data_IF_639060390910
#
_entry.id   IF_639060390910
#
_cell.length_a   1.000
_cell.length_b   1.000
_cell.length_c   1.000
_cell.angle_alpha   90.00
_cell.angle_beta   90.00
_cell.angle_gamma   90.00
#
_symmetry.space_group_name_H-M   'P 1'
#
loop_
_entity.id
_entity.type
_entity.pdbx_description
1 polymer ?
#
# COMPACT_ATOMS: atom_id res chain seq x y z
N UNK A 1 15.74 31.02 -18.19
CA UNK A 1 14.73 30.20 -19.08
C UNK A 1 14.42 28.94 -18.13
N UNK A 2 13.25 29.45 -17.28
CA UNK A 2 12.99 27.93 -16.79
C UNK A 2 11.88 27.52 -17.01
N UNK A 3 12.35 26.15 -17.48
CA UNK A 3 11.08 25.40 -18.49
C UNK A 3 10.13 25.16 -17.40
N UNK A 4 8.80 25.65 -17.53
CA UNK A 4 8.33 25.21 -16.76
C UNK A 4 7.86 23.56 -16.78
N UNK A 5 8.13 23.42 -15.68
CA UNK A 5 7.76 21.80 -15.45
C UNK A 5 6.61 21.37 -15.61
N UNK A 6 5.97 20.88 -16.97
CA UNK A 6 4.57 20.88 -17.14
C UNK A 6 4.18 18.83 -16.67
N UNK A 7 3.60 19.25 -15.17
CA UNK A 7 3.98 17.69 -14.63
C UNK A 7 2.78 17.02 -15.02
N UNK A 8 1.65 17.26 -15.69
CA UNK A 8 0.61 16.65 -16.05
C UNK A 8 0.87 15.78 -17.45
N UNK A 9 1.77 17.20 -18.29
CA UNK A 9 2.81 16.60 -19.08
C UNK A 9 3.37 15.21 -18.89
N UNK A 10 4.43 15.46 -18.47
CA UNK A 10 5.32 14.35 -17.58
C UNK A 10 4.70 13.15 -17.28
N UNK A 11 3.35 13.47 -16.31
CA UNK A 11 2.33 12.16 -16.02
C UNK A 11 1.80 11.27 -17.23
N UNK A 12 1.08 11.65 -18.17
CA UNK A 12 0.75 11.36 -19.04
C UNK A 12 1.77 10.43 -20.14
N UNK A 13 2.93 11.07 -20.50
CA UNK A 13 4.07 10.51 -21.09
C UNK A 13 4.61 9.64 -20.10
N UNK A 14 4.81 9.49 -19.00
CA UNK A 14 4.74 7.99 -18.08
C UNK A 14 3.98 7.20 -17.77
N UNK A 15 2.63 7.61 -18.29
CA UNK A 15 1.73 6.60 -17.95
C UNK A 15 1.84 5.40 -19.12
N UNK A 16 2.25 5.98 -20.69
CA UNK A 16 2.29 5.12 -21.37
C UNK A 16 3.56 3.91 -21.36
N UNK A 17 4.76 4.80 -21.08
CA UNK A 17 6.25 3.53 -20.37
C UNK A 17 6.10 3.08 -19.49
N UNK A 18 5.60 3.26 -18.25
CA UNK A 18 5.87 2.82 -16.95
C UNK A 18 4.20 1.60 -16.98
N UNK A 19 4.95 0.21 -16.25
CA UNK A 19 3.80 -0.08 -16.03
C UNK A 19 3.23 0.15 -14.43
N UNK A 20 2.53 1.28 -13.76
CA UNK A 20 2.45 1.79 -12.93
C UNK A 20 1.00 0.06 -13.06
N UNK A 21 0.46 0.18 -11.11
CA UNK A 21 -0.33 -0.08 -10.43
C UNK A 21 -1.46 0.43 -9.83
N UNK A 22 -2.49 -0.18 -9.95
CA UNK A 22 -3.12 0.39 -9.00
C UNK A 22 -3.18 -0.22 -7.84
N UNK A 23 -3.34 0.92 -6.64
CA UNK A 23 -3.03 1.02 -4.99
C UNK A 23 -1.30 0.92 -5.14
N UNK A 24 -1.44 1.06 -3.45
CA UNK A 24 -0.05 0.70 -2.94
C UNK A 24 0.04 0.38 -1.25
N UNK A 25 1.38 -0.19 -1.48
CA UNK A 25 1.18 -0.86 -0.09
C UNK A 25 2.85 -0.88 0.50
N UNK A 26 2.89 -1.58 1.24
CA UNK A 26 4.60 -1.25 2.39
C UNK A 26 5.34 -2.31 1.17
N UNK A 27 6.75 -2.28 0.99
CA UNK A 27 7.48 -2.73 -0.02
C UNK A 27 7.28 -2.64 -1.17
N UNK A 28 6.40 -1.26 -1.86
CA UNK A 28 6.33 -1.18 -3.23
C UNK A 28 7.55 -0.14 -3.10
N UNK A 29 7.39 -0.34 -4.75
CA UNK A 29 8.38 0.74 -5.05
C UNK A 29 7.36 2.01 -5.71
N UNK A 30 7.80 3.06 -5.60
CA UNK A 30 7.07 4.15 -6.50
C UNK A 30 8.10 5.66 -6.81
N UNK A 31 7.22 6.00 -8.49
CA UNK A 31 8.10 7.20 -8.48
C UNK A 31 7.47 8.05 -8.10
N UNK A 32 8.16 9.00 -7.38
CA UNK A 32 8.16 10.63 -6.94
C UNK A 32 8.08 11.41 -8.00
N UNK A 33 7.30 12.33 -8.30
CA UNK A 33 7.50 13.56 -9.17
C UNK A 33 7.18 14.81 -8.28
N UNK A 34 8.31 15.89 -8.24
CA UNK A 34 8.43 17.00 -7.59
C UNK A 34 9.09 17.52 -8.44
N UNK A 35 10.35 18.97 -7.77
CA UNK A 35 11.11 19.34 -8.43
C UNK A 35 11.94 18.51 -9.46
N UNK A 36 12.12 17.55 -8.93
CA UNK A 36 13.18 16.33 -9.75
C UNK A 36 12.15 14.61 -8.89
N UNK A 37 12.72 14.10 -10.14
CA UNK A 37 12.21 12.48 -10.16
C UNK A 37 12.96 11.61 -9.20
N UNK A 38 12.06 10.87 -8.39
CA UNK A 38 13.23 9.95 -7.57
C UNK A 38 12.33 8.67 -7.45
N UNK A 39 13.32 7.92 -7.27
CA UNK A 39 12.26 6.27 -6.24
C UNK A 39 12.25 6.60 -5.36
N UNK A 40 11.90 5.80 -4.71
CA UNK A 40 11.16 5.67 -3.10
C UNK A 40 10.71 3.98 -2.89
N UNK A 41 11.46 3.58 -2.01
CA UNK A 41 10.35 2.32 -1.22
C UNK A 41 9.28 2.58 0.18
N UNK A 42 8.35 1.82 -0.64
CA UNK A 42 7.74 2.83 1.08
C UNK A 42 8.15 0.90 2.14
N UNK A 43 7.84 2.10 3.51
CA UNK A 43 8.50 1.54 4.27
C UNK A 43 7.29 0.71 5.44
N UNK A 44 6.43 1.72 5.42
CA UNK A 44 5.14 1.95 6.35
C UNK A 44 4.06 2.68 5.51
N UNK A 45 2.37 2.18 6.29
CA UNK A 45 1.59 3.05 5.77
C UNK A 45 1.02 3.42 7.20
N UNK A 46 0.50 4.19 7.83
CA UNK A 46 0.03 4.51 9.16
C UNK A 46 -1.11 5.20 8.92
N UNK A 47 -2.76 5.18 9.27
CA UNK A 47 -3.64 6.11 9.47
C UNK A 47 -3.85 7.46 10.83
N UNK A 48 -3.48 8.16 10.27
CA UNK A 48 -3.40 9.66 11.37
C UNK A 48 -4.67 9.62 11.58
N UNK A 49 -4.76 9.01 13.17
CA UNK A 49 -6.20 9.02 13.52
C UNK A 49 -6.67 10.56 14.70
N UNK A 50 -5.48 11.33 14.69
CA UNK A 50 -5.68 12.70 15.41
C UNK A 50 -6.70 13.46 14.22
N UNK A 51 -6.62 12.80 12.89
CA UNK A 51 -7.68 13.75 11.94
C UNK A 51 -9.14 13.29 11.55
N UNK A 52 -10.00 13.64 11.84
CA UNK A 52 -11.75 13.23 11.10
C UNK A 52 -11.58 12.35 9.88
N UNK A 53 -10.39 13.36 9.09
CA UNK A 53 -10.76 12.95 7.56
C UNK A 53 -9.76 11.44 7.44
N UNK A 54 -9.76 11.01 6.53
CA UNK A 54 -8.51 9.68 6.22
C UNK A 54 -7.01 10.14 5.65
N UNK A 55 -6.74 11.20 6.59
CA UNK A 55 -4.82 11.32 6.39
C UNK A 55 -4.16 10.34 6.48
N UNK A 56 -3.25 9.85 6.37
CA UNK A 56 -2.24 8.82 6.28
C UNK A 56 -1.06 9.48 6.31
N UNK A 57 0.14 8.78 7.39
CA UNK A 57 1.38 8.86 7.59
C UNK A 57 1.94 7.84 7.00
N UNK A 58 2.81 7.59 5.64
CA UNK A 58 3.46 7.31 4.76
C UNK A 58 4.79 7.51 4.68
N UNK A 59 5.52 6.37 5.29
CA UNK A 59 7.18 6.51 5.31
C UNK A 59 7.94 6.04 4.42
N UNK A 60 8.89 6.62 3.62
CA UNK A 60 9.42 6.45 2.18
C UNK A 60 10.95 6.27 2.43
N UNK A 61 11.57 5.12 1.82
CA UNK A 61 12.70 5.64 1.81
C UNK A 61 13.60 6.21 0.08
N UNK A 62 14.04 6.94 0.22
CA UNK A 62 14.35 7.75 -1.12
C UNK A 62 15.50 6.16 -1.30
N UNK A 63 15.66 6.09 -2.75
CA UNK A 63 16.76 5.56 -3.73
C UNK A 63 17.75 6.64 -4.00
N UNK A 64 18.22 6.84 -3.14
CA UNK A 64 18.96 8.23 -3.61
C UNK A 64 20.65 8.17 -2.86
N UNK A 65 21.72 8.61 -3.33
CA UNK A 65 23.21 8.83 -2.66
C UNK A 65 23.13 10.43 -1.96
N UNK A 66 22.88 10.63 -0.70
CA UNK A 66 22.85 9.41 0.00
C UNK A 66 21.19 8.88 -0.07
N UNK A 67 21.39 7.77 1.11
CA UNK A 67 19.89 7.12 1.51
C UNK A 67 19.12 8.79 2.20
N UNK A 68 17.87 8.59 1.68
CA UNK A 68 17.59 9.68 2.98
C UNK A 68 15.52 8.98 3.25
N UNK A 69 15.43 8.92 4.34
CA UNK A 69 13.88 8.85 4.73
C UNK A 69 13.29 10.04 5.18
N UNK A 70 12.03 9.96 4.17
CA UNK A 70 10.88 10.98 4.47
C UNK A 70 9.55 10.74 4.86
N UNK A 71 9.40 11.51 4.96
CA UNK A 71 7.80 11.14 6.40
C UNK A 71 6.71 12.42 5.98
N UNK A 72 5.93 11.81 4.85
CA UNK A 72 4.50 13.19 4.36
C UNK A 72 3.38 12.19 4.61
N UNK A 73 2.44 13.54 5.31
CA UNK A 73 1.49 13.41 5.50
C UNK A 73 0.38 13.90 4.19
N UNK A 74 -0.46 12.66 3.42
CA UNK A 74 -0.92 12.67 2.56
C UNK A 74 -2.38 12.32 2.75
N UNK A 75 -3.02 12.56 1.53
CA UNK A 75 -4.62 11.80 1.57
C UNK A 75 -4.39 10.39 0.47
N UNK A 76 -5.26 9.68 0.65
CA UNK A 76 -5.22 8.49 -0.27
C UNK A 76 -5.54 8.80 -1.56
N UNK A 77 -6.13 9.98 -2.03
CA UNK A 77 -5.81 10.30 -3.90
C UNK A 77 -4.54 10.91 -4.20
N UNK A 78 -4.04 11.14 -3.43
CA UNK A 78 -2.37 11.98 -3.59
C UNK A 78 -1.39 10.45 -3.50
N UNK A 79 -1.22 10.03 -2.73
CA UNK A 79 -0.52 9.00 -2.75
C UNK A 79 -0.35 7.94 -3.82
N UNK A 80 -2.16 7.53 -4.11
CA UNK A 80 -2.52 6.43 -5.05
C UNK A 80 -2.62 7.22 -6.86
N UNK A 81 -1.82 8.37 -6.27
CA UNK A 81 -1.61 9.07 -7.99
C UNK A 81 -3.24 9.38 -8.81
N UNK A 82 -4.20 9.80 -7.68
CA UNK A 82 -5.57 9.82 -8.71
C UNK A 82 -5.85 11.98 -8.64
N UNK A 83 -4.34 12.45 -7.69
CA UNK A 83 -4.54 13.43 -7.77
C UNK A 83 -3.24 13.89 -7.45
N UNK A 84 -3.35 15.51 -8.43
CA UNK A 84 -1.90 16.00 -8.58
C UNK A 84 -1.83 17.45 -7.06
N UNK A 85 -1.13 17.61 -6.30
CA UNK A 85 -1.41 18.05 -4.90
C UNK A 85 0.39 18.89 -4.65
N UNK A 86 0.04 20.17 -3.88
CA UNK A 86 1.04 21.32 -4.12
C UNK A 86 1.83 20.73 -2.42
N UNK A 87 3.14 20.83 -2.54
CA UNK A 87 3.63 21.06 -1.14
C UNK A 87 4.73 22.06 -1.23
N UNK A 88 5.02 23.03 -0.39
CA UNK A 88 6.04 24.45 -0.45
C UNK A 88 6.06 25.09 -1.25
N UNK A 89 4.74 24.98 -1.82
CA UNK A 89 4.49 26.16 -3.59
C UNK A 89 5.00 25.00 -4.70
N UNK A 90 5.37 24.10 -4.34
CA UNK A 90 5.87 22.73 -5.55
C UNK A 90 4.60 22.20 -5.40
N UNK A 91 4.47 21.86 -6.99
CA UNK A 91 3.14 20.74 -7.52
C UNK A 91 4.20 19.20 -7.29
N UNK A 92 3.40 18.16 -7.28
CA UNK A 92 3.72 16.42 -6.69
C UNK A 92 2.71 16.06 -7.45
N UNK A 93 3.06 14.73 -7.71
CA UNK A 93 2.69 13.22 -8.03
C UNK A 93 3.50 11.99 -7.86
N UNK A 94 2.26 11.17 -6.50
CA UNK A 94 2.75 10.00 -6.02
C UNK A 94 2.39 8.80 -7.23
N UNK A 95 2.89 7.81 -7.55
CA UNK A 95 1.94 6.35 -8.30
C UNK A 95 3.24 5.39 -8.02
N UNK A 96 2.49 4.21 -7.62
CA UNK A 96 3.10 2.45 -7.46
C UNK A 96 3.63 2.41 -8.49
N UNK A 97 4.58 1.41 -8.47
CA UNK A 97 5.18 0.77 -10.46
C UNK A 97 4.66 -0.43 -9.91
N UNK A 98 4.92 -1.09 -10.46
CA UNK A 98 4.49 -3.00 -10.58
C UNK A 98 5.78 -3.22 -11.46
N UNK A 99 6.34 -4.10 -10.90
CA UNK A 99 7.35 -4.80 -11.68
C UNK A 99 6.48 -6.46 -12.83
N UNK A 100 5.56 -6.51 -12.12
CA UNK A 100 4.82 -7.67 -12.98
C UNK A 100 3.91 -6.75 -14.41
N UNK A 101 4.21 -7.07 -15.54
CA UNK A 101 3.82 -6.53 -16.75
C UNK A 101 2.33 -7.15 -16.90
N UNK A 102 2.35 -8.30 -15.89
CA UNK A 102 0.76 -9.07 -16.02
C UNK A 102 0.23 -9.08 -14.45
N UNK A 103 -1.13 -8.87 -14.54
CA UNK A 103 -2.08 -8.91 -13.89
C UNK A 103 -2.31 -10.10 -12.39
N UNK A 104 -1.43 -9.88 -11.13
CA UNK A 104 -1.71 -10.86 -10.28
C UNK A 104 -2.57 -10.29 -9.57
N UNK A 105 -3.68 -11.21 -8.92
CA UNK A 105 -4.64 -10.43 -7.89
C UNK A 105 -3.89 -9.57 -6.69
N UNK A 106 -5.22 -8.64 -6.31
CA UNK A 106 -4.78 -8.03 -5.42
C UNK A 106 -4.41 -8.76 -3.88
N UNK A 107 -3.80 -8.69 -2.80
CA UNK A 107 -3.39 -8.90 -2.11
C UNK A 107 -5.09 -8.91 -1.49
N UNK A 108 -5.53 -10.54 -1.05
CA UNK A 108 -6.60 -10.50 -0.24
C UNK A 108 -6.70 -9.93 1.03
N UNK A 109 -7.17 -8.95 1.11
CA UNK A 109 -7.19 -8.57 2.48
C UNK A 109 -7.40 -9.61 3.97
N UNK A 110 -6.80 -9.59 4.77
CA UNK A 110 -6.81 -10.60 5.61
C UNK A 110 -8.58 -11.27 6.18
N UNK A 111 -8.57 -12.45 5.89
CA UNK A 111 -9.87 -12.98 6.84
C UNK A 111 -9.61 -12.70 8.14
N UNK A 112 -10.57 -12.07 8.00
CA UNK A 112 -10.99 -11.74 9.80
C UNK A 112 -12.00 -13.22 10.35
N UNK A 113 -11.34 -13.44 11.42
CA UNK A 113 -11.80 -15.40 11.84
C UNK A 113 -13.60 -14.92 12.09
N UNK A 114 -14.03 -15.65 11.09
CA UNK A 114 -15.43 -15.41 11.40
C UNK A 114 -15.56 -17.19 12.96
N UNK A 115 -16.02 -16.74 13.90
CA UNK A 115 -16.74 -16.95 14.87
C UNK A 115 -17.79 -17.82 14.41
N UNK A 116 -17.64 -19.16 13.80
CA UNK A 116 -19.37 -20.05 13.76
C UNK A 116 -19.35 -20.94 14.71
N UNK A 117 -20.73 -20.56 15.09
CA UNK A 117 -21.17 -21.56 16.63
C UNK A 117 -22.42 -22.61 15.63
N UNK A 118 -22.05 -23.56 16.27
CA UNK A 118 -23.05 -24.96 16.45
C UNK A 118 -24.18 -25.38 15.61
N UNK A 119 -24.63 -26.33 15.65
CA UNK A 119 -24.66 -27.51 16.38
C UNK A 119 -24.72 -29.21 16.34
N UNK A 120 -24.04 -30.00 17.24
CA UNK A 120 -24.70 -31.19 17.66
C UNK A 120 -25.10 -32.67 16.52
N UNK A 121 -24.10 -33.66 16.45
CA UNK A 121 -25.07 -34.72 16.44
C UNK A 121 -23.88 -35.68 17.22
N UNK A 122 -24.14 -36.45 18.52
CA UNK A 122 -24.02 -37.71 18.64
C UNK A 122 -24.51 -39.02 17.76
N UNK A 123 -24.51 -39.80 17.18
CA UNK A 123 -24.17 -41.28 18.30
C UNK A 123 -22.87 -42.54 18.11
N UNK A 124 -23.20 -42.81 19.32
CA UNK A 124 -23.06 -44.68 18.85
C UNK A 124 -21.94 -45.70 19.71
N UNK A 125 -21.63 -45.57 21.27
CA UNK A 125 -21.55 -46.62 22.23
C UNK A 125 -21.07 -47.79 21.20
N UNK A 126 -19.74 -48.32 21.52
CA UNK A 126 -19.39 -49.69 21.65
C UNK A 126 -18.55 -49.78 23.22
N UNK A 127 -19.30 -50.43 24.22
CA UNK A 127 -18.72 -51.22 25.21
C UNK A 127 -18.00 -52.42 24.97
N UNK A 128 -16.72 -52.42 26.11
CA UNK A 128 -16.16 -53.69 26.49
C UNK A 128 -15.14 -53.23 27.38
N UNK A 129 -15.65 -53.49 28.88
CA UNK A 129 -14.48 -54.21 29.39
C UNK A 129 -13.57 -54.53 29.74
N UNK A 130 -12.51 -54.70 31.22
CA UNK A 130 -12.85 -54.70 31.88
C UNK A 130 -12.03 -54.14 32.91
N UNK A 131 -11.91 -54.36 33.86
CA UNK A 131 -10.91 -53.68 35.25
C UNK A 131 -9.86 -54.65 35.54
N UNK A 132 -8.94 -54.57 35.97
CA UNK A 132 -7.99 -55.25 37.38
C UNK A 132 -6.77 -54.56 37.35
N UNK A 133 -6.21 -53.33 38.47
CA UNK A 133 -5.42 -53.62 39.34
C UNK A 133 -4.04 -54.16 39.29
N UNK A 134 -2.82 -53.17 39.79
CA UNK A 134 -1.98 -53.16 40.95
C UNK A 134 -1.36 -52.01 40.99
#
# INVERSE_FOLDING_TARGET
MTQEFDIDKIIQDLKKIMPFKDGTREGDIVLIIADQLFYAIITEIVRDNSRRAEWWHVTFQLLTIPPRRVIWTLREPQFNGQEVFTMGGEKRFIKAISWSAEGGPPPTADPTPKTESAPGKSPSRRKSHLKVIK
#
